data_IF_554574449466
#
_entry.id   IF_554574449466
#
_cell.length_a   1.000
_cell.length_b   1.000
_cell.length_c   1.000
_cell.angle_alpha   90.00
_cell.angle_beta   90.00
_cell.angle_gamma   90.00
#
_symmetry.space_group_name_H-M   'P 1'
#
loop_
_entity.id
_entity.type
_entity.pdbx_description
1 polymer ?
#
# COMPACT_ATOMS: atom_id res chain seq x y z
N UNK A 1 10.83 -3.72 12.36
CA UNK A 1 9.47 -4.17 11.56
C UNK A 1 8.25 -3.51 11.55
N UNK A 2 8.83 -4.16 13.10
CA UNK A 2 7.37 -3.93 13.87
C UNK A 2 6.18 -2.76 13.90
N UNK A 3 6.87 -1.56 13.89
CA UNK A 3 6.55 -0.14 13.75
C UNK A 3 5.43 -0.34 12.45
N UNK A 4 6.28 -0.37 11.42
CA UNK A 4 5.79 -0.38 10.20
C UNK A 4 4.29 -1.92 9.83
N UNK A 5 4.68 -2.72 10.56
CA UNK A 5 3.94 -3.61 10.38
C UNK A 5 2.54 -3.19 10.85
N UNK A 6 2.55 -2.73 12.03
CA UNK A 6 1.04 -1.81 13.28
C UNK A 6 0.63 -1.09 12.31
N UNK A 7 1.70 -0.12 11.64
CA UNK A 7 0.78 1.31 10.43
C UNK A 7 0.21 0.48 9.60
N UNK A 8 0.35 -0.47 8.82
CA UNK A 8 0.05 -1.05 7.85
C UNK A 8 -1.11 -1.47 8.04
N UNK A 9 -1.40 -2.15 8.99
CA UNK A 9 -3.04 -2.76 9.66
C UNK A 9 -4.09 -1.56 10.01
N UNK A 10 -4.75 -1.24 8.92
CA UNK A 10 -5.96 -0.43 9.65
C UNK A 10 -7.23 -1.21 9.93
N UNK A 11 -7.91 -0.57 10.53
CA UNK A 11 -9.28 -0.47 10.61
C UNK A 11 -10.35 -1.69 9.43
N UNK A 12 -9.76 -0.85 8.60
CA UNK A 12 -10.61 -1.47 7.03
C UNK A 12 -9.96 -2.92 6.79
N UNK A 13 -10.51 -3.93 6.50
CA UNK A 13 -9.82 -5.40 6.45
C UNK A 13 -9.31 -5.16 4.81
N UNK A 14 -10.30 -4.03 3.86
CA UNK A 14 -10.12 -4.00 2.36
C UNK A 14 -8.78 -3.61 2.32
N UNK A 15 -8.36 -2.68 3.07
CA UNK A 15 -6.73 -2.48 3.14
C UNK A 15 -5.89 -3.37 3.74
N UNK A 16 -5.96 -3.72 4.48
CA UNK A 16 -5.43 -4.70 5.61
C UNK A 16 -4.74 -5.86 4.30
N UNK A 17 -5.40 -6.26 3.76
CA UNK A 17 -5.54 -7.52 2.58
C UNK A 17 -4.35 -6.89 1.62
N UNK A 18 -4.40 -5.67 1.35
CA UNK A 18 -3.49 -5.22 0.22
C UNK A 18 -2.29 -4.98 0.89
N UNK A 19 -2.01 -4.24 2.16
CA UNK A 19 -0.75 -3.62 2.72
C UNK A 19 -0.11 -4.16 3.86
N UNK A 20 -0.63 -5.56 4.39
CA UNK A 20 -0.07 -6.49 5.44
C UNK A 20 1.24 -7.06 4.56
N UNK A 21 0.46 -7.70 3.19
CA UNK A 21 1.38 -8.43 2.71
C UNK A 21 2.62 -7.60 1.84
N UNK A 22 1.95 -6.53 1.61
CA UNK A 22 3.02 -5.43 0.69
C UNK A 22 3.89 -4.99 1.63
N UNK A 23 4.07 -4.99 2.86
CA UNK A 23 4.86 -4.21 3.57
C UNK A 23 5.97 -6.23 4.54
N UNK A 24 5.37 -6.80 4.41
CA UNK A 24 6.00 -8.16 4.51
C UNK A 24 7.15 -8.79 3.73
N UNK A 25 6.51 -8.64 2.62
CA UNK A 25 7.65 -9.08 1.42
C UNK A 25 7.98 -7.88 0.17
N UNK A 26 7.28 -7.13 0.24
CA UNK A 26 7.78 -6.09 -0.50
C UNK A 26 8.46 -4.77 -0.35
N UNK A 27 7.74 -4.57 0.62
CA UNK A 27 8.65 -3.20 1.52
C UNK A 27 10.27 -3.34 1.41
N UNK A 28 10.80 -4.62 1.72
CA UNK A 28 12.35 -4.40 2.32
C UNK A 28 13.11 -4.49 1.31
N UNK A 29 11.98 -4.90 0.34
CA UNK A 29 13.35 -4.84 -1.45
C UNK A 29 12.91 -3.21 -2.20
N UNK A 30 12.29 -2.54 -1.21
CA UNK A 30 12.20 -1.49 -2.38
C UNK A 30 13.51 -0.82 -2.14
N UNK A 31 13.25 0.23 -3.18
CA UNK A 31 14.89 1.63 -2.43
C UNK A 31 14.35 2.23 -1.34
N UNK A 32 15.38 2.88 -1.11
CA UNK A 32 15.02 4.18 0.18
C UNK A 32 14.21 4.86 -0.15
N UNK A 33 13.90 5.66 -1.41
CA UNK A 33 13.30 6.60 -1.69
C UNK A 33 11.77 6.02 -1.80
N UNK A 34 11.77 4.65 -2.28
CA UNK A 34 10.53 4.08 -2.48
C UNK A 34 9.64 3.69 -0.93
N UNK A 35 10.80 3.22 0.05
CA UNK A 35 10.05 3.25 1.48
C UNK A 35 9.59 4.39 2.02
N UNK A 36 10.30 5.32 1.95
CA UNK A 36 10.36 6.75 2.40
C UNK A 36 8.93 7.18 1.85
N UNK A 37 8.23 6.79 0.42
CA UNK A 37 6.92 7.28 -0.04
C UNK A 37 6.14 6.41 0.37
N UNK A 38 6.73 5.11 0.90
CA UNK A 38 5.46 4.12 1.43
C UNK A 38 5.23 4.26 2.78
N UNK A 39 5.95 5.04 3.59
CA UNK A 39 5.53 5.14 4.56
C UNK A 39 4.91 6.58 4.52
N UNK A 40 4.63 7.38 3.69
CA UNK A 40 4.22 8.42 3.64
C UNK A 40 2.87 7.96 2.91
N UNK A 41 2.24 7.61 2.49
CA UNK A 41 1.49 6.70 2.14
C UNK A 41 0.30 6.27 3.23
N UNK A 42 1.49 5.36 4.10
CA UNK A 42 1.05 4.92 5.33
C UNK A 42 0.37 5.42 6.39
N UNK A 43 0.25 6.88 5.97
CA UNK A 43 0.44 8.34 7.10
C UNK A 43 -1.26 8.89 6.24
N UNK A 44 -1.80 8.35 5.09
CA UNK A 44 -3.11 8.70 4.66
C UNK A 44 -4.26 8.43 5.42
N UNK A 45 -5.54 8.77 5.15
CA UNK A 45 -6.26 8.34 6.08
C UNK A 45 -7.05 6.87 5.17
N UNK A 46 -7.67 6.32 5.78
CA UNK A 46 -8.46 5.12 4.85
C UNK A 46 -9.02 5.52 3.79
N UNK A 47 -9.88 6.79 4.14
CA UNK A 47 -10.77 6.73 3.16
C UNK A 47 -10.03 7.01 1.32
N UNK A 48 -9.23 7.92 1.34
CA UNK A 48 -8.42 8.10 0.76
C UNK A 48 -7.28 6.90 -0.15
N UNK A 49 -7.34 6.58 1.01
CA UNK A 49 -7.16 5.01 0.41
C UNK A 49 -7.52 4.20 -0.27
N UNK A 50 -8.68 3.98 0.53
CA UNK A 50 -9.94 3.76 -0.63
C UNK A 50 -10.53 3.59 -1.24
N UNK A 51 -10.30 5.09 -2.09
CA UNK A 51 -10.48 5.49 -3.11
C UNK A 51 -9.64 4.93 -3.75
N UNK A 52 -8.37 5.52 -3.54
CA UNK A 52 -6.96 5.26 -4.37
C UNK A 52 -7.16 3.83 -4.91
N UNK A 53 -7.04 3.08 -4.13
CA UNK A 53 -7.42 1.14 -4.15
C UNK A 53 -8.17 0.70 -4.94
N UNK A 54 -9.51 1.18 -5.20
CA UNK A 54 -10.64 1.01 -5.44
C UNK A 54 -10.78 1.66 -7.39
N UNK A 55 -9.41 2.79 -7.71
CA UNK A 55 -9.47 3.10 -8.61
C UNK A 55 -10.38 3.92 -9.04
N UNK A 56 -10.81 4.74 -8.48
CA UNK A 56 -11.74 6.24 -8.44
C UNK A 56 -11.27 7.21 -8.42
N UNK A 57 -9.67 7.15 -7.83
CA UNK A 57 -9.44 8.40 -8.12
C UNK A 57 -8.02 8.38 -7.69
N UNK A 58 -6.94 8.97 -8.63
CA UNK A 58 -5.70 9.09 -8.41
C UNK A 58 -5.07 10.07 -7.56
N UNK A 59 -3.86 9.84 -6.55
CA UNK A 59 -3.29 10.78 -5.44
C UNK A 59 -3.06 12.11 -6.65
N UNK A 60 -3.16 13.10 -5.84
CA UNK A 60 -2.47 14.54 -6.46
C UNK A 60 -0.43 14.02 -7.11
N UNK A 61 -0.17 13.52 -5.72
CA UNK A 61 1.37 13.31 -5.25
C UNK A 61 1.89 12.26 -6.51
N UNK A 62 2.48 12.32 -7.62
CA UNK A 62 3.06 11.65 -8.47
C UNK A 62 3.97 10.20 -7.95
N UNK A 63 4.50 10.30 -7.06
CA UNK A 63 4.94 9.26 -6.49
C UNK A 63 4.18 8.72 -5.22
N UNK A 64 3.25 9.23 -4.68
CA UNK A 64 2.10 7.78 -4.11
C UNK A 64 1.61 7.61 -4.91
N UNK A 65 1.15 7.99 -6.52
CA UNK A 65 0.58 7.34 -7.76
C UNK A 65 1.13 6.11 -7.85
N UNK A 66 2.70 6.20 -7.95
CA UNK A 66 3.19 5.01 -8.40
C UNK A 66 3.28 4.08 -7.41
N UNK A 67 3.46 4.01 -6.06
CA UNK A 67 3.38 3.27 -5.06
C UNK A 67 1.89 3.25 -5.14
N UNK A 68 0.69 3.44 -5.31
CA UNK A 68 -0.53 2.77 -5.09
C UNK A 68 -0.72 1.34 -6.53
N UNK A 69 -0.18 2.02 -7.70
CA UNK A 69 0.09 1.06 -8.86
C UNK A 69 0.83 0.27 -8.47
N UNK A 70 1.80 0.21 -8.08
CA UNK A 70 2.71 -0.59 -7.67
C UNK A 70 1.86 -1.64 -6.53
N UNK A 71 1.46 -1.41 -5.56
CA UNK A 71 0.70 -2.40 -4.94
C UNK A 71 -0.22 -3.36 -5.42
N UNK A 72 -1.43 -2.52 -6.45
CA UNK A 72 -2.41 -2.74 -6.85
C UNK A 72 -2.12 -3.59 -8.10
N UNK A 73 -0.58 -3.72 -9.13
CA UNK A 73 -0.21 -4.61 -9.80
C UNK A 73 0.28 -5.76 -8.88
N UNK A 74 0.98 -5.33 -8.10
CA UNK A 74 1.36 -6.94 -7.59
C UNK A 74 0.17 -7.67 -6.79
N UNK A 75 -0.89 -7.33 -5.85
CA UNK A 75 -2.23 -7.62 -5.84
C UNK A 75 -2.62 -8.77 -6.88
N UNK A 76 -2.98 -8.19 -8.26
CA UNK A 76 -3.39 -8.53 -8.97
C UNK A 76 -2.31 -9.62 -9.82
N UNK A 77 -1.11 -9.56 -9.67
CA UNK A 77 -0.42 -10.67 -10.33
C UNK A 77 -0.01 -11.85 -9.03
N UNK A 78 -0.87 -12.15 -8.14
CA UNK A 78 -0.52 -12.99 -7.22
C UNK A 78 -1.71 -14.14 -7.50
N UNK A 79 -1.43 -15.41 -7.57
CA UNK A 79 -2.13 -16.28 -7.93
C UNK A 79 -3.74 -16.50 -7.02
N UNK A 80 -4.84 -16.83 -7.21
CA UNK A 80 -6.01 -17.04 -6.26
C UNK A 80 -6.14 -17.42 -5.18
N UNK A 81 -6.18 -17.13 -4.07
CA UNK A 81 -5.85 -17.30 -2.63
C UNK A 81 -7.19 -18.76 -2.51
N UNK A 82 -7.12 -19.81 -1.75
CA UNK A 82 -7.97 -20.76 -1.77
C UNK A 82 -8.51 -21.30 -0.37
#
# INVERSE_FOLDING_TARGET
MNRLFWHSRRGMLELDVLLVPFTQEVYPTLSAEQRATYVELLACEDADLFVWFMEKEIPAEQNLADMIRMIIDRARSLPPVH
#
